data_IF_102087136892
#
_entry.id   IF_102087136892
#
_cell.length_a   1.000
_cell.length_b   1.000
_cell.length_c   1.000
_cell.angle_alpha   90.00
_cell.angle_beta   90.00
_cell.angle_gamma   90.00
#
_symmetry.space_group_name_H-M   'P 1'
#
loop_
_entity.id
_entity.type
_entity.pdbx_description
1 polymer ?
#
# COMPACT_ATOMS: atom_id res chain seq x y z
N UNK A 1 30.66 -5.14 -19.27
CA UNK A 1 30.31 -5.81 -18.02
C UNK A 1 29.31 -4.62 -17.54
N UNK A 2 27.91 -4.30 -17.60
CA UNK A 2 27.13 -3.48 -17.35
C UNK A 2 26.75 -4.75 -15.65
N UNK A 3 26.75 -4.38 -14.64
CA UNK A 3 26.29 -4.93 -13.26
C UNK A 3 25.10 -4.51 -13.35
N UNK A 4 23.98 -4.91 -14.03
CA UNK A 4 22.62 -5.40 -14.01
C UNK A 4 22.22 -5.36 -13.06
N UNK A 5 22.33 -4.52 -11.95
CA UNK A 5 21.89 -4.95 -10.63
C UNK A 5 20.32 -5.38 -10.43
N UNK A 6 20.16 -6.54 -10.03
CA UNK A 6 18.75 -6.90 -9.74
C UNK A 6 17.38 -5.29 -9.88
N UNK A 7 16.54 -4.88 -10.45
CA UNK A 7 16.18 -4.37 -10.24
C UNK A 7 14.82 -4.47 -9.07
N UNK A 8 15.29 -3.66 -7.80
CA UNK A 8 14.40 -4.19 -6.76
C UNK A 8 13.03 -3.78 -6.75
N UNK A 9 11.73 -3.88 -6.64
CA UNK A 9 10.71 -3.20 -6.94
C UNK A 9 10.63 -3.13 -5.74
N UNK A 10 10.35 -1.44 -5.58
CA UNK A 10 10.12 -0.83 -4.02
C UNK A 10 8.53 -0.82 -4.04
N UNK A 11 8.11 -0.70 -2.68
CA UNK A 11 6.81 -0.49 -2.67
C UNK A 11 6.95 0.20 -0.34
N UNK A 12 5.86 0.94 -0.59
CA UNK A 12 5.52 1.01 0.58
C UNK A 12 3.85 0.64 1.12
N UNK A 13 3.61 0.17 2.00
CA UNK A 13 2.38 -0.66 2.34
C UNK A 13 2.20 -0.55 3.67
N UNK A 14 0.61 -0.37 3.73
CA UNK A 14 0.03 -0.96 5.28
C UNK A 14 -0.11 -2.01 5.50
N UNK A 15 0.11 -2.90 6.61
CA UNK A 15 -0.14 -3.86 6.59
C UNK A 15 -1.77 -4.07 7.91
N UNK A 16 -2.37 -4.87 7.50
CA UNK A 16 -3.60 -5.01 8.32
C UNK A 16 -3.26 -5.71 9.46
N UNK A 17 -3.71 -5.14 10.60
CA UNK A 17 -3.53 -6.07 12.21
C UNK A 17 -3.89 -7.36 12.30
N UNK A 18 -3.07 -7.70 13.00
CA UNK A 18 -2.95 -9.22 13.28
C UNK A 18 -4.30 -9.66 13.77
N UNK A 19 -5.23 -8.97 14.75
CA UNK A 19 -6.54 -9.32 14.96
C UNK A 19 -7.80 -9.23 14.04
N UNK A 20 -7.55 -9.01 12.46
CA UNK A 20 -8.19 -9.47 11.77
C UNK A 20 -7.88 -10.02 10.39
N UNK A 21 -6.00 -10.13 10.49
CA UNK A 21 -6.02 -10.37 9.20
C UNK A 21 -6.26 -11.76 9.20
N UNK A 22 -6.29 -12.83 9.75
CA UNK A 22 -6.87 -14.54 9.27
C UNK A 22 -7.62 -14.52 8.48
N UNK A 23 -8.58 -14.33 8.88
CA UNK A 23 -10.23 -14.33 7.71
C UNK A 23 -9.78 -14.14 6.34
N UNK A 24 -8.81 -12.68 6.15
CA UNK A 24 -8.32 -11.86 4.84
C UNK A 24 -7.32 -13.01 4.19
N UNK A 25 -6.81 -13.68 5.07
CA UNK A 25 -5.30 -14.45 4.39
C UNK A 25 -6.12 -15.73 4.12
N UNK A 26 -7.16 -16.36 4.34
CA UNK A 26 -7.80 -17.48 4.16
C UNK A 26 -8.76 -17.06 2.97
N UNK A 27 -9.08 -16.47 2.65
CA UNK A 27 -9.66 -15.58 1.36
C UNK A 27 -8.67 -15.63 0.45
N UNK A 28 -7.29 -14.69 0.51
CA UNK A 28 -6.19 -14.41 0.28
C UNK A 28 -5.41 -15.95 -0.92
N UNK A 29 -5.85 -16.77 0.24
CA UNK A 29 -5.12 -18.23 -0.13
C UNK A 29 -6.15 -18.96 -1.19
N UNK A 30 -6.88 -18.96 -1.13
CA UNK A 30 -7.90 -19.23 -2.60
C UNK A 30 -7.94 -18.54 -3.78
N UNK A 31 -8.11 -16.94 -3.61
CA UNK A 31 -8.35 -16.12 -4.61
C UNK A 31 -6.84 -15.16 -5.05
N UNK A 32 -6.35 -15.52 -4.09
CA UNK A 32 -4.79 -14.71 -4.85
C UNK A 32 -3.33 -15.07 -3.96
N UNK A 33 -3.49 -16.44 -4.45
CA UNK A 33 -2.21 -17.42 -3.87
C UNK A 33 -0.86 -17.05 -4.04
N UNK A 34 -0.83 -16.65 -5.31
CA UNK A 34 0.90 -16.03 -5.80
C UNK A 34 1.10 -14.46 -4.40
N UNK A 35 -0.09 -13.81 -4.69
CA UNK A 35 0.60 -12.67 -3.65
C UNK A 35 0.08 -12.89 -2.04
N UNK A 36 -0.53 -14.08 -1.81
CA UNK A 36 -0.45 -14.39 -0.62
C UNK A 36 0.98 -15.10 -0.11
N UNK A 37 1.76 -15.82 -0.85
CA UNK A 37 2.62 -16.57 -0.69
C UNK A 37 4.12 -15.04 -0.40
N UNK A 38 4.16 -14.29 -1.03
CA UNK A 38 4.81 -13.10 -1.67
C UNK A 38 4.29 -12.28 -0.22
N UNK A 39 3.23 -11.47 0.37
CA UNK A 39 3.38 -10.79 1.18
C UNK A 39 2.01 -10.75 1.99
N UNK A 40 2.26 -10.77 3.73
CA UNK A 40 0.84 -10.38 3.85
C UNK A 40 -0.37 -9.44 3.52
N UNK A 41 -1.50 -9.87 4.36
CA UNK A 41 -2.57 -8.58 3.14
C UNK A 41 -2.56 -7.15 3.94
N UNK A 42 -2.57 -6.50 3.13
CA UNK A 42 -2.19 -4.99 2.88
C UNK A 42 -2.87 -4.36 2.04
N UNK A 43 -2.62 -2.72 2.39
CA UNK A 43 -2.94 -1.61 1.69
C UNK A 43 -1.77 -1.22 0.87
N UNK A 44 -1.37 -1.26 -0.29
CA UNK A 44 -0.29 -0.59 -1.04
C UNK A 44 -0.70 1.25 -0.71
N UNK A 45 0.49 2.01 -0.30
CA UNK A 45 0.47 3.08 0.16
C UNK A 45 1.15 3.44 -0.55
N UNK A 46 2.13 3.34 -1.15
CA UNK A 46 2.91 3.94 -2.74
C UNK A 46 3.55 2.81 -3.49
N UNK A 47 3.41 2.90 -4.60
CA UNK A 47 3.84 2.11 -5.73
C UNK A 47 5.61 2.42 -5.97
N UNK A 48 5.89 1.75 -6.79
CA UNK A 48 7.92 1.64 -7.06
C UNK A 48 8.27 3.11 -8.10
N UNK A 49 6.79 3.13 -8.94
CA UNK A 49 6.67 4.33 -10.28
C UNK A 49 6.99 5.35 -8.93
N UNK A 50 5.84 5.59 -8.18
CA UNK A 50 6.01 7.18 -7.57
C UNK A 50 6.94 7.42 -6.09
N UNK A 51 7.19 6.16 -5.82
CA UNK A 51 9.04 6.53 -4.81
C UNK A 51 10.09 6.79 -6.09
N UNK A 52 10.21 6.34 -7.10
CA UNK A 52 11.10 6.46 -7.82
C UNK A 52 10.92 8.10 -8.68
N UNK A 53 9.58 8.70 -8.50
CA UNK A 53 10.04 9.73 -8.80
C UNK A 53 11.19 11.06 -7.77
N UNK A 54 11.33 10.24 -6.63
CA UNK A 54 12.30 11.20 -5.76
C UNK A 54 13.49 9.88 -5.37
N UNK A 55 14.56 11.37 -5.40
CA UNK A 55 16.12 10.34 -5.56
C UNK A 55 16.29 9.46 -3.92
N UNK A 56 16.63 8.64 -4.18
CA UNK A 56 17.25 7.77 -3.19
C UNK A 56 16.07 7.56 -2.30
N UNK A 57 16.23 7.36 -1.28
CA UNK A 57 15.32 7.21 -0.21
C UNK A 57 15.01 8.18 0.93
N UNK A 58 14.65 9.38 0.40
CA UNK A 58 14.12 10.60 1.08
C UNK A 58 12.61 10.36 1.93
N UNK A 59 11.87 9.38 1.34
CA UNK A 59 10.41 9.28 1.96
C UNK A 59 10.49 8.41 2.79
N UNK A 60 11.77 7.69 3.39
CA UNK A 60 12.30 7.33 4.46
C UNK A 60 12.20 8.42 5.83
N UNK A 61 13.32 9.39 5.52
CA UNK A 61 13.20 10.47 6.55
C UNK A 61 11.76 11.45 6.47
N UNK A 62 11.15 11.38 5.63
CA UNK A 62 9.71 11.96 5.87
C UNK A 62 9.12 11.20 6.61
N UNK A 63 8.89 9.89 6.80
CA UNK A 63 8.00 9.25 7.62
C UNK A 63 8.81 9.15 9.30
N UNK A 64 9.91 9.41 9.31
CA UNK A 64 10.47 9.09 10.22
C UNK A 64 10.50 10.74 11.18
N UNK A 65 10.54 11.64 10.15
CA UNK A 65 10.19 13.11 10.83
C UNK A 65 8.52 13.47 11.10
N UNK A 66 8.02 12.65 10.30
CA UNK A 66 6.87 13.13 10.38
C UNK A 66 5.51 12.47 11.81
N UNK A 67 4.56 13.74 12.45
CA UNK A 67 4.18 12.82 13.48
C UNK A 67 2.79 12.05 12.37
N UNK A 68 3.02 10.65 12.50
CA UNK A 68 1.93 10.08 11.43
C UNK A 68 1.21 9.63 12.50
N UNK A 69 -0.24 10.33 12.05
CA UNK A 69 -1.29 9.95 12.60
C UNK A 69 -1.77 8.58 12.39
N UNK A 70 -2.32 7.95 13.18
CA UNK A 70 -3.22 6.89 12.65
C UNK A 70 -4.08 6.79 11.72
N UNK A 71 -4.03 5.97 10.50
CA UNK A 71 -5.14 5.79 9.28
C UNK A 71 -6.16 5.07 9.80
N UNK A 72 -7.37 4.85 9.75
CA UNK A 72 -8.34 4.17 9.44
C UNK A 72 -9.15 3.94 8.72
N UNK A 73 -9.65 2.92 7.71
CA UNK A 73 -9.84 2.81 6.60
C UNK A 73 -11.37 1.80 6.76
N UNK A 74 -12.13 1.92 5.94
CA UNK A 74 -13.41 0.97 6.08
C UNK A 74 -13.10 0.73 4.60
N UNK A 75 -13.98 -0.75 4.43
CA UNK A 75 -14.01 -1.39 3.46
C UNK A 75 -15.11 -1.68 3.25
N UNK A 76 -15.91 -1.86 2.16
CA UNK A 76 -17.34 -2.10 1.49
C UNK A 76 -17.36 -3.64 1.27
N UNK A 77 -18.67 -4.01 0.93
CA UNK A 77 -18.63 -5.37 0.64
C UNK A 77 -17.59 -5.83 -0.83
N UNK A 78 -17.34 -7.22 -0.76
CA UNK A 78 -16.11 -7.23 -1.53
C UNK A 78 -17.05 -7.25 -3.20
N UNK A 79 -16.20 -7.05 -4.54
CA UNK A 79 -16.69 -6.45 -5.50
C UNK A 79 -15.90 -7.43 -6.57
N UNK A 80 -16.36 -7.95 -7.52
CA UNK A 80 -15.68 -8.85 -8.51
C UNK A 80 -14.67 -7.55 -9.35
N UNK A 81 -13.34 -7.36 -9.81
CA UNK A 81 -12.62 -6.66 -10.33
C UNK A 81 -11.78 -7.10 -11.37
N UNK A 82 -11.96 -6.51 -12.94
CA UNK A 82 -11.15 -6.56 -13.50
C UNK A 82 -11.36 -8.51 -14.07
N UNK A 83 -12.21 -8.88 -14.10
CA UNK A 83 -12.95 -10.27 -15.06
C UNK A 83 -12.00 -10.80 -13.76
N UNK A 84 -11.66 -11.16 -12.84
CA UNK A 84 -11.13 -12.31 -12.19
C UNK A 84 -10.24 -12.00 -10.73
N UNK A 85 -10.12 -10.96 -10.58
CA UNK A 85 -9.93 -10.01 -8.82
C UNK A 85 -11.03 -9.98 -8.05
N UNK A 86 -10.99 -10.12 -7.13
CA UNK A 86 -11.65 -9.41 -5.75
C UNK A 86 -11.57 -8.29 -5.50
N UNK A 87 -12.15 -7.03 -5.36
CA UNK A 87 -11.67 -5.67 -4.47
C UNK A 87 -12.41 -5.44 -3.63
N UNK A 88 -11.91 -5.26 -2.21
CA UNK A 88 -12.98 -4.10 -1.40
C UNK A 88 -13.21 -2.89 -1.46
N UNK A 89 -13.82 -2.12 -1.72
CA UNK A 89 -13.75 -0.66 -1.86
C UNK A 89 -13.62 -0.38 -0.93
N UNK A 90 -12.89 0.91 -0.66
CA UNK A 90 -12.53 1.87 0.22
C UNK A 90 -13.65 2.55 0.63
N UNK A 91 -14.38 2.71 1.63
CA UNK A 91 -15.68 3.48 1.70
C UNK A 91 -16.07 4.93 2.80
N UNK A 92 -14.95 4.56 3.77
CA UNK A 92 -14.20 5.49 4.44
C UNK A 92 -12.72 5.50 4.77
N UNK A 93 -12.61 7.24 5.57
CA UNK A 93 -11.37 7.07 5.43
C UNK A 93 -10.10 7.40 4.80
N UNK A 94 -10.66 7.51 3.08
CA UNK A 94 -9.51 8.05 1.93
C UNK A 94 -8.87 9.10 2.20
N UNK A 95 -9.60 10.47 2.90
CA UNK A 95 -8.85 11.50 3.03
C UNK A 95 -7.88 11.78 3.90
N UNK A 96 -7.79 10.77 5.02
CA UNK A 96 -6.40 10.74 5.90
C UNK A 96 -5.19 9.86 5.29
N UNK A 97 -5.82 8.87 4.41
CA UNK A 97 -4.82 7.96 3.65
C UNK A 97 -4.24 8.78 2.65
N UNK A 98 -5.21 9.65 1.75
CA UNK A 98 -4.41 10.54 0.88
C UNK A 98 -3.08 11.57 1.37
N UNK A 99 -3.73 12.13 2.94
CA UNK A 99 -2.70 12.89 3.50
C UNK A 99 -1.72 12.19 3.91
N UNK A 100 -1.70 11.39 4.21
CA UNK A 100 -0.31 10.27 4.56
C UNK A 100 0.92 10.14 3.17
N UNK A 101 -0.09 9.52 1.97
CA UNK A 101 0.43 9.93 1.06
C UNK A 101 1.02 10.97 0.50
N UNK A 102 0.58 12.34 0.82
CA UNK A 102 1.31 13.76 0.14
C UNK A 102 2.12 13.38 1.04
N UNK A 103 2.54 13.40 2.59
CA UNK A 103 3.80 13.58 3.42
C UNK A 103 4.60 12.98 2.68
N UNK A 104 4.09 11.58 2.27
CA UNK A 104 5.38 10.44 2.01
C UNK A 104 6.00 10.74 0.68
N UNK A 105 5.38 11.37 -0.25
CA UNK A 105 5.46 11.60 -1.92
C UNK A 105 5.86 13.37 -1.41
N UNK A 106 5.69 14.56 -1.17
CA UNK A 106 5.96 15.46 -1.04
C UNK A 106 5.33 15.85 -1.94
N UNK A 107 4.02 15.64 -2.35
CA UNK A 107 2.93 15.91 -3.11
C UNK A 107 1.94 17.10 -2.54
N UNK A 108 2.18 18.45 -2.38
CA UNK A 108 1.12 19.54 -1.97
C UNK A 108 0.28 18.88 -3.01
N UNK A 109 -1.10 18.68 -2.63
CA UNK A 109 -2.71 18.90 -3.12
C UNK A 109 -2.30 20.69 -3.09
N UNK A 110 -2.29 21.09 -3.94
CA UNK A 110 -2.39 22.80 -4.07
C UNK A 110 -3.83 23.06 -3.89
N UNK A 111 -4.25 24.03 -2.97
CA UNK A 111 -5.74 24.07 -2.66
C UNK A 111 -6.87 24.25 -3.72
#
# INVERSE_FOLDING_TARGET
MTDAGIARRRQLTLFVPHAGAGAIEEVRAQLDPVQHGLIPAHVTLCREDELAEHAGDVWRDRLAAATVAPVTLTFGAPVSFSGHGVMLPCIAGQPAFHVLRAQVLDTHAFC
#
